data_IF_833490365272
#
_entry.id   IF_833490365272
#
_cell.length_a   1.000
_cell.length_b   1.000
_cell.length_c   1.000
_cell.angle_alpha   90.00
_cell.angle_beta   90.00
_cell.angle_gamma   90.00
#
_symmetry.space_group_name_H-M   'P 1'
#
loop_
_entity.id
_entity.type
_entity.pdbx_description
1 polymer ?
2 non-polymer ?
3 non-polymer ?
4 non-polymer ?
5 non-polymer ?
6 non-polymer ?
7 water ?
#
# COMPACT_ATOMS: atom_id res chain seq x y z
N UNK A 1 19.31 -14.22 -15.98
CA UNK A 1 19.26 -14.96 -14.72
C UNK A 1 17.83 -15.05 -14.22
N UNK A 2 17.64 -15.76 -13.12
CA UNK A 2 16.32 -15.85 -12.52
C UNK A 2 15.94 -14.51 -11.90
N UNK A 3 14.64 -14.33 -11.68
CA UNK A 3 14.19 -13.17 -10.93
C UNK A 3 14.43 -13.45 -9.45
N UNK A 4 15.27 -12.63 -8.83
CA UNK A 4 15.73 -12.83 -7.46
C UNK A 4 14.91 -12.02 -6.47
N UNK A 5 14.83 -12.52 -5.24
CA UNK A 5 14.30 -11.73 -4.14
C UNK A 5 15.16 -10.48 -3.93
N UNK A 6 14.53 -9.42 -3.44
CA UNK A 6 15.26 -8.18 -3.19
C UNK A 6 15.07 -7.72 -1.76
N UNK A 7 16.13 -7.12 -1.21
CA UNK A 7 16.02 -6.41 0.05
C UNK A 7 16.67 -5.03 -0.12
N UNK A 8 16.81 -4.29 0.97
CA UNK A 8 17.47 -3.01 0.91
C UNK A 8 18.98 -3.18 0.92
N UNK A 9 19.67 -2.28 0.22
CA UNK A 9 21.13 -2.33 0.20
C UNK A 9 21.72 -1.74 1.49
N UNK A 10 21.09 -0.70 2.03
CA UNK A 10 21.58 0.00 3.20
C UNK A 10 20.40 0.44 4.05
N UNK A 11 20.70 0.86 5.28
CA UNK A 11 19.66 1.33 6.19
C UNK A 11 19.11 2.67 5.74
N UNK A 12 17.80 2.84 5.83
CA UNK A 12 17.11 4.07 5.45
C UNK A 12 16.37 4.62 6.66
N UNK A 13 16.44 5.93 6.86
CA UNK A 13 15.77 6.56 7.99
C UNK A 13 14.89 7.72 7.55
N UNK A 14 13.76 7.89 8.23
CA UNK A 14 12.88 9.02 7.98
C UNK A 14 12.18 9.38 9.28
N UNK A 15 11.83 10.65 9.41
CA UNK A 15 11.06 11.13 10.55
C UNK A 15 9.76 11.74 10.02
N UNK A 16 8.70 11.61 10.80
CA UNK A 16 7.46 12.25 10.44
C UNK A 16 6.45 12.16 11.55
N UNK A 17 5.18 12.27 11.18
CA UNK A 17 4.07 12.16 12.13
C UNK A 17 3.05 11.20 11.55
N UNK A 18 2.33 10.51 12.44
CA UNK A 18 1.24 9.67 11.98
C UNK A 18 0.05 10.50 11.55
N UNK A 19 -0.52 10.16 10.40
CA UNK A 19 -1.70 10.88 9.91
C UNK A 19 -2.82 10.86 10.93
N UNK A 20 -3.10 9.69 11.48
CA UNK A 20 -4.26 9.56 12.37
C UNK A 20 -3.93 9.91 13.80
N UNK A 21 -2.74 9.55 14.29
CA UNK A 21 -2.41 9.79 15.69
C UNK A 21 -1.78 11.16 15.93
N UNK A 22 -1.19 11.76 14.90
CA UNK A 22 -0.41 12.98 15.04
C UNK A 22 0.89 12.83 15.79
N UNK A 23 1.30 11.61 16.14
CA UNK A 23 2.49 11.43 16.97
C UNK A 23 3.76 11.42 16.12
N UNK A 24 4.79 12.09 16.62
CA UNK A 24 6.09 12.02 15.98
C UNK A 24 6.60 10.59 15.98
N UNK A 25 7.20 10.18 14.88
CA UNK A 25 7.66 8.80 14.73
C UNK A 25 8.94 8.78 13.91
N UNK A 26 9.88 7.94 14.33
CA UNK A 26 11.12 7.68 13.63
C UNK A 26 10.98 6.33 12.93
N UNK A 27 11.23 6.33 11.63
CA UNK A 27 11.13 5.16 10.79
C UNK A 27 12.54 4.72 10.38
N UNK A 28 12.83 3.43 10.50
CA UNK A 28 14.10 2.88 10.06
C UNK A 28 13.81 1.64 9.24
N UNK A 29 14.28 1.64 8.00
CA UNK A 29 14.13 0.50 7.11
C UNK A 29 15.47 -0.22 7.02
N UNK A 30 15.47 -1.53 7.24
CA UNK A 30 16.70 -2.30 7.28
C UNK A 30 16.63 -3.51 6.35
N UNK A 31 17.78 -3.94 5.84
CA UNK A 31 17.81 -5.19 5.07
C UNK A 31 17.37 -6.38 5.93
N UNK A 32 16.85 -7.40 5.28
CA UNK A 32 16.42 -8.60 5.96
C UNK A 32 16.74 -9.82 5.10
N UNK A 33 16.89 -10.99 5.72
CA UNK A 33 17.26 -12.19 4.96
C UNK A 33 16.14 -12.67 4.04
N UNK A 34 16.53 -13.60 3.16
CA UNK A 34 15.60 -14.23 2.24
C UNK A 34 14.39 -14.77 2.99
N UNK A 35 13.22 -14.69 2.38
CA UNK A 35 11.97 -15.25 2.89
C UNK A 35 11.55 -14.67 4.24
N UNK A 36 12.06 -13.49 4.58
CA UNK A 36 11.57 -12.77 5.77
C UNK A 36 10.22 -12.11 5.51
N UNK A 37 10.03 -11.61 4.29
CA UNK A 37 8.93 -10.70 4.04
C UNK A 37 9.21 -9.33 4.66
N UNK A 38 8.17 -8.52 4.67
CA UNK A 38 8.20 -7.21 5.31
C UNK A 38 7.70 -7.38 6.73
N UNK A 39 8.53 -7.02 7.71
CA UNK A 39 8.18 -7.20 9.11
C UNK A 39 8.28 -5.85 9.82
N UNK A 40 7.19 -5.41 10.44
CA UNK A 40 7.19 -4.19 11.22
C UNK A 40 7.62 -4.49 12.65
N UNK A 41 8.32 -3.52 13.24
CA UNK A 41 8.95 -3.67 14.54
C UNK A 41 8.67 -2.43 15.37
N UNK A 42 8.02 -2.59 16.53
CA UNK A 42 7.77 -1.48 17.45
C UNK A 42 8.94 -1.39 18.40
N UNK A 43 9.94 -0.58 18.04
CA UNK A 43 11.17 -0.50 18.81
C UNK A 43 11.07 0.45 20.00
N UNK A 44 9.93 1.12 20.18
CA UNK A 44 9.71 1.85 21.42
C UNK A 44 9.34 0.91 22.56
N UNK A 45 9.00 -0.34 22.26
CA UNK A 45 8.61 -1.32 23.25
C UNK A 45 9.80 -2.20 23.61
N UNK A 46 9.78 -2.72 24.84
CA UNK A 46 10.90 -3.53 25.30
C UNK A 46 10.35 -4.69 26.12
N UNK A 47 10.46 -5.94 25.62
CA UNK A 47 11.03 -6.32 24.32
C UNK A 47 10.22 -5.81 23.15
N UNK A 48 10.86 -5.79 21.98
CA UNK A 48 10.16 -5.32 20.78
C UNK A 48 9.00 -6.24 20.45
N UNK A 49 8.05 -5.69 19.71
CA UNK A 49 6.95 -6.46 19.14
C UNK A 49 7.14 -6.43 17.64
N UNK A 50 7.26 -7.60 17.03
CA UNK A 50 7.44 -7.72 15.58
C UNK A 50 6.16 -8.23 14.96
N UNK A 51 5.69 -7.53 13.92
CA UNK A 51 4.45 -7.92 13.25
C UNK A 51 4.72 -8.08 11.76
N UNK A 52 4.75 -9.30 11.24
CA UNK A 52 4.82 -9.48 9.79
C UNK A 52 3.68 -8.77 9.08
N UNK A 53 4.01 -8.09 7.98
CA UNK A 53 3.01 -7.39 7.18
C UNK A 53 2.27 -8.41 6.31
N UNK A 54 1.40 -9.17 6.97
CA UNK A 54 0.63 -10.23 6.33
C UNK A 54 -0.85 -10.07 6.67
N UNK A 55 -1.70 -10.56 5.74
CA UNK A 55 -3.15 -10.46 5.90
C UNK A 55 -3.61 -10.98 7.27
N UNK A 56 -2.97 -12.05 7.76
CA UNK A 56 -3.40 -12.66 9.02
C UNK A 56 -3.20 -11.74 10.23
N UNK A 57 -2.43 -10.66 10.09
CA UNK A 57 -2.19 -9.76 11.21
C UNK A 57 -2.93 -8.44 11.08
N UNK A 58 -3.82 -8.32 10.10
CA UNK A 58 -4.64 -7.13 9.97
C UNK A 58 -5.71 -7.14 11.06
N UNK A 59 -5.78 -6.07 11.83
CA UNK A 59 -6.87 -5.87 12.75
C UNK A 59 -7.88 -4.92 12.14
N UNK A 60 -7.94 -3.70 12.67
CA UNK A 60 -8.88 -2.71 12.16
C UNK A 60 -8.53 -2.28 10.74
N UNK A 61 -9.56 -1.87 10.01
CA UNK A 61 -9.48 -1.35 8.66
C UNK A 61 -10.37 -0.12 8.52
N UNK A 62 -10.44 0.68 9.57
CA UNK A 62 -11.22 1.92 9.59
C UNK A 62 -10.27 3.07 9.29
N UNK A 63 -10.38 3.62 8.08
CA UNK A 63 -9.63 4.78 7.59
C UNK A 63 -8.16 4.48 7.35
N UNK A 64 -7.70 3.26 7.58
CA UNK A 64 -6.33 2.85 7.30
C UNK A 64 -6.29 1.34 7.44
N UNK A 65 -5.18 0.72 7.06
CA UNK A 65 -4.94 -0.68 7.38
C UNK A 65 -4.03 -0.74 8.61
N UNK A 66 -4.48 -1.47 9.64
CA UNK A 66 -3.78 -1.53 10.92
C UNK A 66 -3.36 -2.97 11.16
N UNK A 67 -2.08 -3.17 11.45
CA UNK A 67 -1.59 -4.47 11.91
C UNK A 67 -1.66 -4.55 13.42
N UNK A 68 -1.96 -5.75 13.94
CA UNK A 68 -2.12 -5.94 15.38
C UNK A 68 -1.43 -7.23 15.82
N UNK A 69 -0.88 -7.18 17.03
CA UNK A 69 -0.30 -8.36 17.68
C UNK A 69 -0.33 -8.10 19.17
N UNK A 70 -0.86 -9.05 19.93
CA UNK A 70 -1.07 -8.78 21.35
C UNK A 70 -1.94 -7.55 21.52
N UNK A 71 -1.52 -6.64 22.39
CA UNK A 71 -2.23 -5.39 22.59
C UNK A 71 -1.67 -4.27 21.73
N UNK A 72 -0.77 -4.58 20.81
CA UNK A 72 0.09 -3.63 20.11
C UNK A 72 -0.40 -3.44 18.68
N UNK A 73 -0.25 -2.24 18.15
CA UNK A 73 -0.68 -1.98 16.79
C UNK A 73 0.41 -1.25 16.00
N UNK A 74 0.35 -1.42 14.69
CA UNK A 74 1.08 -0.60 13.73
C UNK A 74 0.05 -0.12 12.73
N UNK A 75 -0.23 1.19 12.73
CA UNK A 75 -1.31 1.74 11.95
C UNK A 75 -0.79 2.35 10.65
N UNK A 76 -1.66 2.38 9.65
CA UNK A 76 -1.47 3.10 8.38
C UNK A 76 -0.24 2.56 7.65
N UNK A 77 -0.26 1.25 7.40
CA UNK A 77 0.85 0.62 6.69
C UNK A 77 0.72 0.69 5.18
N UNK A 78 -0.42 1.13 4.64
CA UNK A 78 -0.72 0.92 3.23
C UNK A 78 0.22 1.69 2.30
N UNK A 79 0.62 2.92 2.67
CA UNK A 79 1.42 3.70 1.72
C UNK A 79 2.86 3.21 1.67
N UNK A 80 3.43 2.85 2.82
CA UNK A 80 4.77 2.27 2.79
C UNK A 80 4.76 0.91 2.10
N UNK A 81 3.76 0.07 2.38
CA UNK A 81 3.70 -1.21 1.69
C UNK A 81 3.50 -1.03 0.20
N UNK A 82 2.79 0.02 -0.22
CA UNK A 82 2.66 0.26 -1.66
C UNK A 82 4.00 0.55 -2.29
N UNK A 83 4.85 1.32 -1.60
CA UNK A 83 6.20 1.59 -2.10
C UNK A 83 7.02 0.32 -2.18
N UNK A 84 6.94 -0.53 -1.16
CA UNK A 84 7.65 -1.81 -1.15
C UNK A 84 7.21 -2.68 -2.32
N UNK A 85 5.90 -2.82 -2.48
CA UNK A 85 5.35 -3.58 -3.59
C UNK A 85 5.77 -2.99 -4.92
N UNK A 86 5.64 -1.67 -5.06
CA UNK A 86 5.92 -1.04 -6.34
C UNK A 86 7.36 -1.18 -6.77
N UNK A 87 8.30 -1.24 -5.81
CA UNK A 87 9.72 -1.41 -6.09
C UNK A 87 10.17 -2.86 -6.04
N UNK A 88 9.27 -3.79 -5.74
CA UNK A 88 9.64 -5.20 -5.74
C UNK A 88 10.49 -5.62 -4.57
N UNK A 89 10.30 -5.02 -3.41
CA UNK A 89 11.09 -5.36 -2.22
C UNK A 89 10.43 -6.53 -1.50
N UNK A 90 11.14 -7.66 -1.45
CA UNK A 90 10.58 -8.84 -0.79
C UNK A 90 10.78 -8.82 0.71
N UNK A 91 11.97 -8.42 1.17
CA UNK A 91 12.39 -8.66 2.54
C UNK A 91 12.90 -7.36 3.15
N UNK A 92 12.39 -7.01 4.32
CA UNK A 92 12.82 -5.78 4.96
C UNK A 92 12.28 -5.74 6.38
N UNK A 93 13.06 -5.14 7.27
CA UNK A 93 12.60 -4.81 8.61
C UNK A 93 12.22 -3.34 8.61
N UNK A 94 11.05 -3.04 9.14
CA UNK A 94 10.54 -1.68 9.21
C UNK A 94 10.39 -1.34 10.70
N UNK A 95 11.34 -0.60 11.23
CA UNK A 95 11.32 -0.22 12.64
C UNK A 95 10.60 1.11 12.82
N UNK A 96 9.75 1.17 13.85
CA UNK A 96 8.98 2.36 14.18
C UNK A 96 9.07 2.66 15.66
N UNK A 97 9.27 3.93 16.00
CA UNK A 97 9.30 4.35 17.38
C UNK A 97 7.92 4.69 17.94
N UNK A 98 6.86 4.40 17.20
CA UNK A 98 5.49 4.72 17.60
C UNK A 98 4.52 3.87 16.80
N UNK A 99 3.24 3.99 17.14
CA UNK A 99 2.21 3.08 16.66
C UNK A 99 1.71 3.36 15.25
N UNK A 100 2.29 4.32 14.52
CA UNK A 100 1.81 4.60 13.17
C UNK A 100 2.96 4.99 12.26
N UNK A 101 2.93 4.49 11.03
CA UNK A 101 3.90 4.88 10.00
C UNK A 101 3.78 6.37 9.73
N UNK A 102 4.87 7.12 9.59
CA UNK A 102 4.75 8.54 9.22
C UNK A 102 4.04 8.70 7.89
N UNK A 103 3.15 9.70 7.82
CA UNK A 103 2.40 9.97 6.59
C UNK A 103 3.24 10.66 5.51
N UNK A 104 4.33 11.34 5.88
CA UNK A 104 5.21 12.02 4.90
C UNK A 104 4.35 13.04 4.15
N UNK A 105 4.35 13.06 2.81
CA UNK A 105 3.55 14.02 2.05
C UNK A 105 2.19 13.45 1.65
N UNK A 106 1.81 12.31 2.22
CA UNK A 106 0.54 11.69 1.92
C UNK A 106 0.59 10.66 0.81
N UNK A 107 1.71 10.53 0.12
CA UNK A 107 1.85 9.61 -1.01
C UNK A 107 2.95 8.59 -0.69
N UNK A 108 3.29 7.78 -1.69
CA UNK A 108 4.45 6.91 -1.58
C UNK A 108 5.71 7.53 -2.17
N UNK A 109 5.63 8.78 -2.65
CA UNK A 109 6.76 9.43 -3.28
C UNK A 109 8.00 9.53 -2.41
N UNK A 110 7.86 10.06 -1.19
CA UNK A 110 9.04 10.14 -0.32
C UNK A 110 9.65 8.78 -0.02
N UNK A 111 8.81 7.74 0.15
CA UNK A 111 9.35 6.41 0.42
C UNK A 111 10.12 5.86 -0.78
N UNK A 112 9.57 5.98 -2.00
CA UNK A 112 10.29 5.42 -3.13
C UNK A 112 11.58 6.19 -3.38
N UNK A 113 11.60 7.51 -3.12
CA UNK A 113 12.84 8.25 -3.26
C UNK A 113 13.88 7.82 -2.21
N UNK A 114 13.46 7.73 -0.94
CA UNK A 114 14.41 7.35 0.10
C UNK A 114 14.97 5.95 -0.15
N UNK A 115 14.12 5.02 -0.57
CA UNK A 115 14.57 3.65 -0.82
C UNK A 115 15.52 3.61 -1.99
N UNK A 116 15.15 4.27 -3.09
CA UNK A 116 15.95 4.19 -4.31
C UNK A 116 17.24 4.99 -4.18
N UNK A 117 17.26 6.00 -3.31
CA UNK A 117 18.52 6.66 -2.96
C UNK A 117 19.50 5.66 -2.36
N UNK A 118 19.02 4.85 -1.42
CA UNK A 118 19.88 3.88 -0.76
C UNK A 118 20.18 2.71 -1.68
N UNK A 119 19.21 2.29 -2.48
CA UNK A 119 19.38 1.20 -3.40
C UNK A 119 18.84 -0.12 -2.87
N UNK A 120 18.55 -1.02 -3.81
CA UNK A 120 18.12 -2.37 -3.48
C UNK A 120 19.27 -3.34 -3.67
N UNK A 121 19.08 -4.55 -3.13
CA UNK A 121 20.07 -5.61 -3.17
C UNK A 121 19.38 -6.91 -3.55
N UNK A 122 19.84 -7.55 -4.64
CA UNK A 122 19.29 -8.84 -5.00
C UNK A 122 19.87 -9.90 -4.10
N UNK A 123 19.05 -10.91 -3.80
CA UNK A 123 19.42 -12.00 -2.93
C UNK A 123 19.39 -13.30 -3.73
N UNK A 124 20.17 -14.28 -3.29
CA UNK A 124 20.33 -15.52 -4.03
C UNK A 124 19.24 -16.52 -3.67
N UNK A 125 18.01 -16.14 -3.97
CA UNK A 125 16.85 -16.99 -3.84
C UNK A 125 15.82 -16.51 -4.86
N UNK A 126 15.10 -17.44 -5.45
CA UNK A 126 14.09 -17.08 -6.43
C UNK A 126 12.98 -16.26 -5.79
N UNK A 127 12.63 -15.15 -6.43
CA UNK A 127 11.45 -14.38 -6.09
C UNK A 127 10.19 -15.20 -6.35
N UNK A 128 9.30 -15.23 -5.38
CA UNK A 128 8.04 -15.95 -5.49
C UNK A 128 6.90 -14.98 -5.79
N UNK A 129 6.02 -15.40 -6.71
CA UNK A 129 4.87 -14.61 -7.14
C UNK A 129 3.60 -15.40 -6.85
N UNK A 130 2.50 -14.71 -6.55
CA UNK A 130 1.19 -15.35 -6.45
C UNK A 130 0.44 -15.09 -7.74
N UNK A 131 0.14 -16.15 -8.50
CA UNK A 131 -0.53 -16.03 -9.79
C UNK A 131 -2.01 -16.37 -9.61
N UNK A 132 -2.88 -15.43 -9.97
CA UNK A 132 -4.32 -15.64 -9.91
C UNK A 132 -4.72 -16.58 -11.04
N UNK A 133 -5.37 -17.70 -10.67
CA UNK A 133 -5.78 -18.70 -11.66
C UNK A 133 -7.24 -18.63 -12.04
N UNK A 134 -8.10 -18.10 -11.19
CA UNK A 134 -9.50 -17.92 -11.54
C UNK A 134 -10.05 -16.76 -10.72
N UNK A 135 -11.23 -16.29 -11.12
CA UNK A 135 -11.80 -15.11 -10.48
C UNK A 135 -12.12 -15.37 -9.02
N UNK A 136 -11.79 -14.38 -8.20
CA UNK A 136 -12.12 -14.35 -6.77
C UNK A 136 -12.68 -12.98 -6.48
N UNK A 137 -13.79 -12.92 -5.74
CA UNK A 137 -14.40 -11.62 -5.51
C UNK A 137 -15.05 -11.53 -4.14
N UNK A 138 -15.18 -10.31 -3.65
CA UNK A 138 -15.96 -10.05 -2.46
C UNK A 138 -16.78 -8.81 -2.74
N UNK A 139 -17.97 -8.77 -2.15
CA UNK A 139 -18.86 -7.63 -2.29
C UNK A 139 -19.49 -7.33 -0.95
N UNK A 140 -19.82 -6.06 -0.73
CA UNK A 140 -20.61 -5.66 0.42
C UNK A 140 -21.45 -4.48 -0.03
N UNK A 141 -22.75 -4.67 -0.13
CA UNK A 141 -23.58 -3.62 -0.69
C UNK A 141 -23.14 -3.35 -2.12
N UNK A 142 -22.95 -2.08 -2.45
CA UNK A 142 -22.52 -1.73 -3.80
C UNK A 142 -21.01 -1.73 -3.97
N UNK A 143 -20.24 -2.06 -2.93
CA UNK A 143 -18.79 -2.11 -3.00
C UNK A 143 -18.36 -3.50 -3.48
N UNK A 144 -17.25 -3.53 -4.23
CA UNK A 144 -16.78 -4.79 -4.78
C UNK A 144 -15.27 -4.75 -4.96
N UNK A 145 -14.63 -5.90 -4.76
CA UNK A 145 -13.20 -6.03 -5.00
C UNK A 145 -13.00 -7.39 -5.64
N UNK A 146 -12.24 -7.46 -6.74
CA UNK A 146 -12.14 -8.66 -7.57
C UNK A 146 -10.69 -8.90 -7.95
N UNK A 147 -10.28 -10.17 -7.97
CA UNK A 147 -9.06 -10.63 -8.63
C UNK A 147 -9.47 -11.41 -9.87
N UNK A 148 -8.83 -11.13 -11.00
CA UNK A 148 -9.03 -11.96 -12.19
C UNK A 148 -7.68 -12.32 -12.78
N UNK A 149 -7.57 -13.45 -13.48
CA UNK A 149 -6.28 -13.81 -14.06
C UNK A 149 -5.86 -12.78 -15.10
N UNK A 150 -4.55 -12.55 -15.17
CA UNK A 150 -3.96 -11.59 -16.08
C UNK A 150 -2.46 -11.83 -16.13
N UNK A 151 -1.91 -11.84 -17.34
CA UNK A 151 -0.49 -12.14 -17.57
C UNK A 151 0.31 -10.87 -17.37
N UNK A 152 0.53 -10.53 -16.11
CA UNK A 152 1.15 -9.27 -15.72
C UNK A 152 0.58 -8.83 -14.39
N UNK A 153 0.62 -7.52 -14.13
CA UNK A 153 -0.02 -6.96 -12.95
C UNK A 153 -0.71 -5.68 -13.34
N UNK A 154 -2.02 -5.61 -13.11
CA UNK A 154 -2.83 -4.47 -13.50
C UNK A 154 -3.82 -4.16 -12.38
N UNK A 155 -4.09 -2.89 -12.15
CA UNK A 155 -5.02 -2.46 -11.12
C UNK A 155 -5.96 -1.44 -11.74
N UNK A 156 -7.26 -1.67 -11.60
CA UNK A 156 -8.29 -0.71 -12.02
C UNK A 156 -9.12 -0.34 -10.81
N UNK A 157 -9.67 0.88 -10.83
CA UNK A 157 -10.42 1.35 -9.70
C UNK A 157 -11.48 2.33 -10.17
N UNK A 158 -12.63 2.30 -9.50
CA UNK A 158 -13.71 3.25 -9.74
C UNK A 158 -14.22 3.74 -8.40
N UNK A 159 -14.31 5.05 -8.23
CA UNK A 159 -14.91 5.65 -7.06
C UNK A 159 -16.22 6.30 -7.50
N UNK A 160 -17.03 6.69 -6.52
CA UNK A 160 -18.32 7.33 -6.80
C UNK A 160 -18.69 8.20 -5.60
N UNK A 161 -18.12 9.39 -5.55
CA UNK A 161 -18.40 10.35 -4.48
C UNK A 161 -19.54 11.28 -4.89
N UNK A 162 -20.56 11.37 -4.03
CA UNK A 162 -21.68 12.29 -4.20
C UNK A 162 -21.25 13.66 -3.66
N UNK A 163 -20.35 14.30 -4.41
CA UNK A 163 -19.70 15.51 -3.95
C UNK A 163 -19.41 16.39 -5.15
N UNK A 164 -19.60 17.70 -5.04
CA UNK A 164 -19.45 18.57 -6.23
C UNK A 164 -18.03 18.65 -6.78
N UNK A 165 -17.00 18.29 -6.00
CA UNK A 165 -15.63 18.28 -6.51
C UNK A 165 -15.33 17.00 -7.28
N UNK A 166 -16.20 15.99 -7.17
CA UNK A 166 -16.02 14.71 -7.83
C UNK A 166 -16.99 14.46 -8.97
N UNK A 167 -18.23 14.95 -8.85
CA UNK A 167 -19.21 14.79 -9.92
C UNK A 167 -18.67 15.35 -11.23
N UNK A 168 -18.83 14.58 -12.30
CA UNK A 168 -18.37 15.04 -13.59
C UNK A 168 -16.89 14.85 -13.85
N UNK A 169 -16.14 14.37 -12.86
CA UNK A 169 -14.70 14.13 -12.99
C UNK A 169 -14.40 12.68 -13.36
N UNK A 170 -13.14 12.47 -13.72
CA UNK A 170 -12.58 11.15 -13.96
C UNK A 170 -12.50 10.42 -12.63
N UNK A 171 -13.43 9.50 -12.41
CA UNK A 171 -13.46 8.72 -11.19
C UNK A 171 -13.14 7.25 -11.45
N UNK A 172 -12.55 6.95 -12.59
CA UNK A 172 -12.16 5.59 -12.92
C UNK A 172 -10.78 5.63 -13.55
N UNK A 173 -9.96 4.63 -13.26
CA UNK A 173 -8.64 4.57 -13.86
C UNK A 173 -8.15 3.13 -13.84
N UNK A 174 -7.31 2.80 -14.80
CA UNK A 174 -6.67 1.49 -14.90
C UNK A 174 -5.20 1.71 -15.20
N UNK A 175 -4.32 1.03 -14.48
CA UNK A 175 -2.89 1.15 -14.70
C UNK A 175 -2.30 -0.24 -14.81
N UNK A 176 -1.45 -0.43 -15.82
CA UNK A 176 -0.69 -1.66 -16.01
C UNK A 176 0.68 -1.50 -15.38
N UNK A 177 0.98 -2.34 -14.39
CA UNK A 177 2.25 -2.32 -13.68
C UNK A 177 3.11 -3.51 -14.06
N UNK A 178 2.92 -4.04 -15.27
CA UNK A 178 3.74 -5.18 -15.69
C UNK A 178 5.16 -4.76 -16.03
N UNK A 179 5.36 -3.48 -16.33
CA UNK A 179 6.69 -2.90 -16.50
C UNK A 179 6.96 -1.97 -15.33
N UNK A 180 7.76 -0.94 -15.55
CA UNK A 180 8.20 -0.09 -14.43
C UNK A 180 7.46 1.24 -14.39
N UNK A 181 6.14 1.20 -14.41
CA UNK A 181 5.32 2.41 -14.45
C UNK A 181 4.84 2.90 -13.08
N UNK A 182 5.10 2.16 -12.00
CA UNK A 182 4.55 2.53 -10.68
C UNK A 182 5.03 3.91 -10.26
N UNK A 183 6.32 4.18 -10.39
CA UNK A 183 6.86 5.44 -9.89
C UNK A 183 6.21 6.61 -10.61
N UNK A 184 6.10 6.54 -11.93
CA UNK A 184 5.55 7.65 -12.69
C UNK A 184 4.04 7.75 -12.52
N UNK A 185 3.36 6.60 -12.47
CA UNK A 185 1.90 6.62 -12.60
C UNK A 185 1.20 6.90 -11.27
N UNK A 186 1.61 6.27 -10.16
CA UNK A 186 0.81 6.41 -8.95
C UNK A 186 1.60 6.78 -7.70
N UNK A 187 2.95 6.67 -7.71
CA UNK A 187 3.66 6.76 -6.44
C UNK A 187 3.42 8.10 -5.73
N UNK A 188 3.17 9.17 -6.48
CA UNK A 188 3.07 10.49 -5.89
C UNK A 188 1.63 10.92 -5.66
N UNK A 189 0.66 10.02 -5.85
CA UNK A 189 -0.73 10.39 -5.64
C UNK A 189 -1.02 10.43 -4.14
N UNK A 190 -1.48 11.59 -3.66
CA UNK A 190 -1.66 11.84 -2.23
C UNK A 190 -2.99 11.33 -1.71
N UNK A 191 -3.00 10.96 -0.43
CA UNK A 191 -4.22 10.67 0.29
C UNK A 191 -5.09 11.93 0.35
N UNK A 192 -6.36 11.74 0.71
CA UNK A 192 -7.33 12.83 0.66
C UNK A 192 -8.41 12.60 1.70
N UNK A 193 -8.99 13.70 2.15
CA UNK A 193 -10.06 13.65 3.13
C UNK A 193 -10.89 14.89 2.98
N UNK A 194 -11.94 14.97 3.79
CA UNK A 194 -12.95 16.01 3.66
C UNK A 194 -12.97 16.87 4.91
N UNK A 195 -12.85 18.18 4.71
CA UNK A 195 -12.83 19.12 5.82
C UNK A 195 -14.05 18.94 6.72
N UNK A 196 -15.20 18.64 6.13
CA UNK A 196 -16.43 18.45 6.88
C UNK A 196 -16.28 17.41 7.97
N UNK A 197 -15.46 16.39 7.74
CA UNK A 197 -15.34 15.24 8.64
C UNK A 197 -14.36 15.46 9.79
N UNK A 198 -13.61 16.57 9.80
CA UNK A 198 -12.43 16.60 10.65
C UNK A 198 -12.77 16.53 12.14
N UNK A 199 -13.90 17.11 12.57
CA UNK A 199 -14.25 17.02 13.98
C UNK A 199 -14.64 15.60 14.36
N UNK A 200 -15.45 14.94 13.54
CA UNK A 200 -15.78 13.55 13.81
C UNK A 200 -14.52 12.69 13.81
N UNK A 201 -13.69 12.84 12.78
CA UNK A 201 -12.46 12.06 12.69
C UNK A 201 -11.62 12.22 13.95
N UNK A 202 -11.35 13.46 14.34
CA UNK A 202 -10.50 13.70 15.51
C UNK A 202 -11.09 13.11 16.77
N UNK A 203 -12.42 13.06 16.86
CA UNK A 203 -13.05 12.45 18.02
C UNK A 203 -12.82 10.93 18.06
N UNK A 204 -12.47 10.32 16.93
CA UNK A 204 -12.15 8.91 16.81
C UNK A 204 -10.66 8.64 16.81
N UNK A 205 -9.85 9.63 17.18
CA UNK A 205 -8.39 9.55 17.06
C UNK A 205 -7.99 9.22 15.63
N UNK A 206 -8.60 9.92 14.68
CA UNK A 206 -8.27 9.84 13.27
C UNK A 206 -7.95 11.24 12.74
N UNK A 207 -7.05 11.28 11.76
CA UNK A 207 -6.63 12.51 11.07
C UNK A 207 -6.10 13.59 12.01
N UNK A 208 -5.65 13.21 13.21
CA UNK A 208 -5.11 14.19 14.15
C UNK A 208 -3.87 14.88 13.60
N UNK A 209 -3.14 14.21 12.71
CA UNK A 209 -2.01 14.83 12.05
C UNK A 209 -2.28 15.35 10.66
N UNK A 210 -3.51 15.25 10.17
CA UNK A 210 -3.80 15.59 8.79
C UNK A 210 -3.81 17.10 8.54
N UNK A 211 -3.25 17.50 7.41
CA UNK A 211 -3.18 18.90 7.03
C UNK A 211 -2.98 18.96 5.52
N UNK A 212 -3.01 20.18 4.99
CA UNK A 212 -2.71 20.35 3.57
C UNK A 212 -1.27 19.98 3.23
N UNK A 213 -0.40 19.81 4.24
CA UNK A 213 0.97 19.38 3.95
C UNK A 213 1.08 17.88 3.70
N UNK A 214 0.07 17.09 4.06
CA UNK A 214 0.17 15.65 3.84
C UNK A 214 -1.10 15.02 3.28
N UNK A 215 -2.04 15.83 2.78
CA UNK A 215 -3.28 15.31 2.21
C UNK A 215 -3.92 16.36 1.32
N UNK A 216 -4.65 15.89 0.33
CA UNK A 216 -5.59 16.74 -0.38
C UNK A 216 -6.80 16.93 0.52
N UNK A 217 -7.07 18.15 0.93
CA UNK A 217 -8.18 18.46 1.83
C UNK A 217 -9.30 19.06 1.00
N UNK A 218 -10.44 18.39 0.97
CA UNK A 218 -11.55 18.78 0.12
C UNK A 218 -12.60 19.47 0.98
N UNK A 219 -12.91 20.71 0.65
CA UNK A 219 -13.96 21.48 1.30
C UNK A 219 -15.29 21.16 0.63
N UNK A 220 -16.33 21.97 0.91
CA UNK A 220 -17.65 21.62 0.38
C UNK A 220 -17.71 21.79 -1.14
N UNK A 221 -17.04 22.80 -1.68
CA UNK A 221 -17.16 23.10 -3.10
C UNK A 221 -15.83 23.27 -3.81
N UNK A 222 -14.71 22.96 -3.16
CA UNK A 222 -13.41 23.17 -3.78
C UNK A 222 -12.35 22.41 -3.00
N UNK A 223 -11.23 22.18 -3.66
CA UNK A 223 -10.03 21.67 -2.99
C UNK A 223 -9.38 22.81 -2.20
N UNK A 224 -9.06 22.55 -0.94
CA UNK A 224 -8.49 23.57 -0.09
C UNK A 224 -7.03 23.88 -0.43
N UNK A 225 -6.27 22.87 -0.85
CA UNK A 225 -4.85 23.03 -1.16
C UNK A 225 -4.65 24.08 -2.23
N UNK A 226 -3.93 25.14 -1.85
CA UNK A 226 -3.74 26.25 -2.77
C UNK A 226 -2.84 25.89 -3.94
N UNK A 227 -1.96 24.90 -3.78
CA UNK A 227 -0.94 24.66 -4.79
C UNK A 227 -1.40 23.72 -5.91
N UNK A 228 -2.54 23.04 -5.77
CA UNK A 228 -3.11 22.29 -6.87
C UNK A 228 -2.79 20.80 -6.80
N UNK A 229 -3.31 20.08 -7.79
CA UNK A 229 -3.19 18.63 -7.86
C UNK A 229 -1.96 18.21 -8.64
N UNK A 230 -1.43 17.05 -8.27
CA UNK A 230 -0.31 16.45 -8.98
C UNK A 230 -0.75 15.68 -10.22
N UNK A 231 -1.99 15.21 -10.24
CA UNK A 231 -2.62 14.57 -11.38
C UNK A 231 -4.07 14.99 -11.39
N UNK A 232 -4.66 15.18 -12.57
CA UNK A 232 -6.08 15.50 -12.59
C UNK A 232 -6.91 14.37 -12.00
N UNK A 233 -6.41 13.13 -12.06
CA UNK A 233 -7.10 11.99 -11.47
C UNK A 233 -6.39 11.51 -10.21
N UNK A 234 -5.88 12.45 -9.41
CA UNK A 234 -5.08 12.07 -8.25
C UNK A 234 -5.88 11.24 -7.25
N UNK A 235 -7.18 11.54 -7.10
CA UNK A 235 -7.98 10.80 -6.11
C UNK A 235 -8.04 9.31 -6.44
N UNK A 236 -8.44 8.98 -7.66
CA UNK A 236 -8.56 7.56 -8.01
C UNK A 236 -7.19 6.91 -8.11
N UNK A 237 -6.16 7.66 -8.50
CA UNK A 237 -4.82 7.09 -8.49
C UNK A 237 -4.37 6.76 -7.07
N UNK A 238 -4.77 7.56 -6.08
CA UNK A 238 -4.41 7.22 -4.71
C UNK A 238 -5.10 5.95 -4.26
N UNK A 239 -6.35 5.75 -4.67
CA UNK A 239 -7.04 4.51 -4.34
C UNK A 239 -6.31 3.31 -4.91
N UNK A 240 -5.75 3.47 -6.11
CA UNK A 240 -4.92 2.42 -6.71
C UNK A 240 -3.66 2.18 -5.89
N UNK A 241 -3.01 3.28 -5.46
CA UNK A 241 -1.85 3.17 -4.57
C UNK A 241 -2.21 2.38 -3.31
N UNK A 242 -3.33 2.73 -2.68
CA UNK A 242 -3.80 2.02 -1.49
C UNK A 242 -3.99 0.54 -1.78
N UNK A 243 -4.59 0.22 -2.94
CA UNK A 243 -4.87 -1.18 -3.25
C UNK A 243 -3.57 -1.96 -3.40
N UNK A 244 -2.56 -1.36 -4.03
CA UNK A 244 -1.29 -2.06 -4.21
C UNK A 244 -0.68 -2.37 -2.86
N UNK A 245 -0.72 -1.41 -1.93
CA UNK A 245 -0.17 -1.64 -0.60
C UNK A 245 -0.97 -2.67 0.18
N UNK A 246 -2.29 -2.56 0.17
CA UNK A 246 -3.12 -3.55 0.86
C UNK A 246 -2.90 -4.95 0.27
N UNK A 247 -2.81 -5.05 -1.06
CA UNK A 247 -2.61 -6.35 -1.71
C UNK A 247 -1.27 -6.96 -1.35
N UNK A 248 -0.28 -6.13 -1.04
CA UNK A 248 1.02 -6.67 -0.68
C UNK A 248 1.03 -7.39 0.68
N UNK A 249 -0.06 -7.27 1.45
CA UNK A 249 -0.20 -8.10 2.63
C UNK A 249 -0.31 -9.59 2.29
N UNK A 250 -0.47 -9.94 1.00
CA UNK A 250 -0.32 -11.34 0.61
C UNK A 250 1.09 -11.84 0.82
N UNK A 251 2.08 -10.95 0.88
CA UNK A 251 3.45 -11.33 1.14
C UNK A 251 4.29 -11.56 -0.10
N UNK A 252 3.69 -11.50 -1.28
CA UNK A 252 4.43 -11.66 -2.52
C UNK A 252 3.80 -10.79 -3.60
N UNK A 253 4.58 -10.48 -4.63
CA UNK A 253 4.05 -9.80 -5.80
C UNK A 253 2.98 -10.64 -6.49
N UNK A 254 2.01 -9.95 -7.08
CA UNK A 254 0.87 -10.58 -7.72
C UNK A 254 1.04 -10.65 -9.23
N UNK A 255 0.63 -11.78 -9.81
CA UNK A 255 0.47 -11.90 -11.26
C UNK A 255 -1.03 -12.04 -11.49
N UNK A 256 -1.67 -10.96 -11.89
CA UNK A 256 -3.12 -10.93 -12.01
C UNK A 256 -3.60 -9.50 -12.08
N UNK A 257 -4.92 -9.37 -12.12
CA UNK A 257 -5.57 -8.08 -12.20
C UNK A 257 -6.48 -7.88 -10.99
N UNK A 258 -6.40 -6.70 -10.37
CA UNK A 258 -7.32 -6.29 -9.31
C UNK A 258 -8.28 -5.23 -9.86
N UNK A 259 -9.56 -5.35 -9.51
CA UNK A 259 -10.51 -4.30 -9.85
C UNK A 259 -11.27 -3.92 -8.58
N UNK A 260 -11.26 -2.65 -8.24
CA UNK A 260 -11.96 -2.13 -7.08
C UNK A 260 -13.10 -1.23 -7.53
N UNK A 261 -14.24 -1.37 -6.88
CA UNK A 261 -15.41 -0.54 -7.14
C UNK A 261 -15.89 -0.03 -5.79
N UNK A 262 -15.63 1.25 -5.51
CA UNK A 262 -15.99 1.88 -4.26
C UNK A 262 -15.44 1.13 -3.05
N UNK A 263 -14.36 0.38 -3.24
CA UNK A 263 -13.81 -0.43 -2.16
C UNK A 263 -12.79 0.37 -1.36
N UNK A 264 -12.34 -0.22 -0.26
CA UNK A 264 -11.38 0.39 0.62
C UNK A 264 -10.65 -0.69 1.40
N UNK A 265 -10.02 -0.29 2.51
CA UNK A 265 -9.12 -1.20 3.21
C UNK A 265 -9.87 -2.43 3.73
N UNK A 266 -11.10 -2.25 4.22
CA UNK A 266 -11.84 -3.37 4.78
C UNK A 266 -12.11 -4.43 3.72
N UNK A 267 -12.62 -4.02 2.56
CA UNK A 267 -12.93 -5.01 1.54
C UNK A 267 -11.67 -5.58 0.91
N UNK A 268 -10.60 -4.78 0.80
CA UNK A 268 -9.32 -5.30 0.34
C UNK A 268 -8.86 -6.46 1.22
N UNK A 269 -8.93 -6.27 2.55
CA UNK A 269 -8.54 -7.33 3.49
C UNK A 269 -9.44 -8.55 3.33
N UNK A 270 -10.75 -8.34 3.18
CA UNK A 270 -11.67 -9.47 2.99
C UNK A 270 -11.34 -10.22 1.70
N UNK A 271 -10.95 -9.50 0.65
CA UNK A 271 -10.59 -10.16 -0.61
C UNK A 271 -9.37 -11.04 -0.42
N UNK A 272 -8.34 -10.52 0.27
CA UNK A 272 -7.14 -11.33 0.50
C UNK A 272 -7.48 -12.58 1.30
N UNK A 273 -8.34 -12.44 2.31
CA UNK A 273 -8.63 -13.58 3.18
C UNK A 273 -9.38 -14.67 2.42
N UNK A 274 -10.32 -14.29 1.55
CA UNK A 274 -11.00 -15.34 0.80
C UNK A 274 -10.11 -15.92 -0.29
N UNK A 275 -9.23 -15.10 -0.89
CA UNK A 275 -8.26 -15.65 -1.84
C UNK A 275 -7.39 -16.70 -1.18
N UNK A 276 -6.83 -16.36 -0.02
CA UNK A 276 -5.95 -17.30 0.68
C UNK A 276 -6.67 -18.61 0.99
N UNK A 277 -7.95 -18.52 1.37
CA UNK A 277 -8.71 -19.75 1.64
C UNK A 277 -9.07 -20.51 0.38
N UNK A 278 -9.21 -19.81 -0.74
CA UNK A 278 -9.62 -20.37 -2.02
C UNK A 278 -8.39 -20.85 -2.79
N UNK A 279 -7.77 -21.92 -2.30
CA UNK A 279 -6.43 -22.27 -2.77
C UNK A 279 -6.41 -22.69 -4.24
N UNK A 280 -7.51 -23.24 -4.75
CA UNK A 280 -7.50 -23.59 -6.18
C UNK A 280 -7.48 -22.36 -7.07
N UNK A 281 -7.68 -21.18 -6.52
CA UNK A 281 -7.71 -19.96 -7.31
C UNK A 281 -6.34 -19.33 -7.50
N UNK A 282 -5.28 -19.87 -6.92
CA UNK A 282 -3.97 -19.24 -7.06
C UNK A 282 -2.88 -20.28 -6.90
N UNK A 283 -1.69 -19.92 -7.37
CA UNK A 283 -0.51 -20.76 -7.25
C UNK A 283 0.70 -19.88 -7.03
N UNK A 284 1.79 -20.47 -6.55
CA UNK A 284 3.04 -19.75 -6.35
C UNK A 284 3.99 -20.12 -7.48
N UNK A 285 4.57 -19.11 -8.13
CA UNK A 285 5.44 -19.35 -9.28
C UNK A 285 6.74 -18.58 -9.13
N UNK A 286 7.77 -19.08 -9.82
CA UNK A 286 9.08 -18.44 -9.92
C UNK A 286 9.47 -18.41 -11.39
N UNK A 287 10.52 -17.63 -11.70
CA UNK A 287 10.99 -17.45 -13.06
C UNK A 287 12.50 -17.64 -13.10
N UNK A 288 12.95 -18.75 -13.70
CA UNK A 288 14.38 -18.98 -13.82
C UNK A 288 15.02 -18.13 -14.92
N UNK A 289 14.22 -17.44 -15.73
CA UNK A 289 14.73 -16.55 -16.77
C UNK A 289 13.87 -15.29 -16.77
N UNK A 290 14.45 -14.16 -16.36
CA UNK A 290 13.65 -12.93 -16.31
C UNK A 290 13.09 -12.55 -17.66
N UNK A 291 13.72 -12.98 -18.75
CA UNK A 291 13.25 -12.59 -20.08
C UNK A 291 11.89 -13.18 -20.40
N UNK A 292 11.53 -14.31 -19.79
CA UNK A 292 10.26 -14.95 -20.11
C UNK A 292 9.18 -14.67 -19.08
N UNK A 293 9.44 -13.76 -18.13
CA UNK A 293 8.46 -13.44 -17.09
C UNK A 293 7.50 -12.35 -17.56
N UNK A 294 6.29 -12.33 -17.01
CA UNK A 294 5.31 -11.30 -17.40
C UNK A 294 5.48 -9.97 -16.68
N UNK A 295 6.35 -9.88 -15.69
CA UNK A 295 6.63 -8.62 -14.99
C UNK A 295 8.13 -8.37 -15.05
N UNK A 296 8.50 -7.12 -15.32
CA UNK A 296 9.90 -6.73 -15.37
C UNK A 296 10.19 -5.70 -14.29
N UNK A 297 11.44 -5.68 -13.82
CA UNK A 297 11.82 -4.81 -12.71
C UNK A 297 13.03 -3.97 -13.10
N UNK A 298 13.10 -2.78 -12.48
CA UNK A 298 14.25 -1.90 -12.60
C UNK A 298 15.50 -2.56 -12.05
N UNK A 299 16.65 -2.10 -12.51
CA UNK A 299 17.90 -2.48 -11.86
C UNK A 299 17.86 -2.08 -10.39
N UNK A 300 18.54 -2.82 -9.51
CA UNK A 300 18.51 -2.53 -8.07
C UNK A 300 19.25 -1.24 -7.72
X LIG B 1 -8.04 14.14 6.29
X LIG B 1 -7.19 16.36 6.71
X LIG B 1 -8.49 16.81 6.89
X LIG B 1 -8.70 18.15 7.20
X LIG B 1 -7.55 18.95 7.55
X LIG B 1 -8.01 20.37 7.76
X LIG B 1 -9.64 21.95 8.55
X LIG B 1 -8.85 23.00 8.13
X LIG B 1 -7.22 21.43 7.34
X LIG B 1 -9.55 15.96 6.78
X LIG B 1 -9.33 14.62 6.48
X LIG B 1 -6.51 6.47 2.74
X LIG B 1 -4.75 4.96 3.04
X LIG B 1 -8.56 6.05 4.18
X LIG B 1 -7.90 6.94 3.14
X LIG B 1 -7.89 8.42 3.58
X LIG B 1 -7.19 8.65 4.94
X LIG B 1 -6.60 11.05 4.77
X LIG B 1 -6.78 12.34 5.05
X LIG B 1 -7.83 12.70 5.97
X LIG B 1 -8.60 11.75 6.50
X LIG B 1 -8.42 10.34 6.19
X LIG B 1 -6.97 15.02 6.40
X LIG B 1 -9.23 20.64 8.37
X LIG B 1 -7.63 22.73 7.53
X LIG B 1 -8.29 8.19 0.48
X LIG B 1 -7.38 10.06 5.32
X LIG B 1 -6.07 5.38 3.42
X LIG B 1 -9.10 9.43 6.65
X LIG B 1 -5.85 7.03 1.88
X LIG B 1 -8.86 5.48 0.95
X LIG B 1 -10.45 7.41 2.05
X LIG B 1 -8.98 6.93 1.61
X LIG C 1 -8.01 14.17 6.23
X LIG C 1 -7.05 16.31 6.78
X LIG C 1 -8.32 16.82 7.02
X LIG C 1 -8.46 18.14 7.41
X LIG C 1 -7.23 18.89 7.61
X LIG C 1 -7.57 20.29 8.08
X LIG C 1 -7.84 22.64 7.67
X LIG C 1 -8.16 22.84 9.00
X LIG C 1 -7.89 20.50 9.41
X LIG C 1 -9.43 16.01 6.87
X LIG C 1 -9.28 14.70 6.48
X LIG C 1 -6.48 6.74 2.64
X LIG C 1 -4.90 5.13 3.29
X LIG C 1 -8.49 7.14 1.15
X LIG C 1 -7.94 7.16 2.57
X LIG C 1 -8.17 8.55 3.22
X LIG C 1 -7.32 8.76 4.50
X LIG C 1 -6.65 11.14 4.51
X LIG C 1 -6.79 12.42 4.90
X LIG C 1 -7.84 12.76 5.81
X LIG C 1 -8.67 11.79 6.25
X LIG C 1 -8.53 10.41 5.84
X LIG C 1 -6.90 15.00 6.38
X LIG C 1 -7.53 21.36 7.21
X LIG C 1 -8.19 21.77 9.87
X LIG C 1 -10.62 6.77 3.75
X LIG C 1 -7.48 10.16 4.96
X LIG C 1 -6.28 5.53 3.22
X LIG C 1 -9.25 9.49 6.21
X LIG C 1 -5.60 7.43 2.18
X LIG C 1 -8.29 5.85 5.02
X LIG C 1 -9.14 4.65 2.70
X LIG C 1 -8.97 5.99 3.58
X LIG D 1 -4.16 5.98 1.29
X LIG E 1 -14.25 -1.09 2.17
X LIG F 1 -2.30 13.48 -14.92
X LIG F 1 -3.02 14.74 -14.93
X LIG F 1 -3.27 12.32 -15.13
X LIG F 1 -2.75 11.12 -14.53
X LIG G 1 13.84 -20.37 -10.43
X LIG G 1 15.18 -19.85 -10.49
X LIG G 1 13.78 -21.52 -9.43
X LIG G 1 12.44 -21.62 -8.94
#
# INVERSE_FOLDING_TARGET
SMIKQRTLKNIIRATGVGLHSGEKVYLTLKPAPVDTGIVFCRTDLDPVVEIPARAENVGETTMSTTLVKGDVKVDTVEHLLSAMAGLGIDNAYVELSASEVPIMDGSAGPFVFLIQSAGLQEQEAAKKFIRIKREVSVEEGDKRAVFVPFDGFKVSFEIDFDHPVFRGRTQQASVDFSSTSFVKEVSRARTFGFMRDIEYLRSQNLALGGSVENAIVVDENRVLNEDGLRYEDEFVKHKILDAIGDLYLLGNSLIGEFRGFKSGHALNNQLLRTLIADKDAWEVVTFEDARTAPISYMRPAAAV
HAY C12 C14 C15 O16 C17 C18 C20 C21 C23 C24 C25 C26 O29 C01 C02 C03 C04 C06 C07 C08 C09 C10 C13 C19 C22 C31 N05 N28 O11 O27 O32 O33 S30
J1M C12 C14 C15 O16 C17 C18 C20 C21 C23 C24 C25 C26 O29 C01 C02 C03 C04 C06 C07 C08 C09 C10 C13 C19 C22 C31 N05 N28 O11 O27 O32 O33 S30
ZN ZN
CL CL
EDO C1 O1 C2 O2
EDO C1 O1 C2 O2
#
